data_IF_160979782948
#
_entry.id   IF_160979782948
#
_cell.length_a   1.000
_cell.length_b   1.000
_cell.length_c   1.000
_cell.angle_alpha   90.00
_cell.angle_beta   90.00
_cell.angle_gamma   90.00
#
_symmetry.space_group_name_H-M   'P 1'
#
loop_
_entity.id
_entity.type
_entity.pdbx_description
1 polymer ?
#
# COMPACT_ATOMS: atom_id res chain seq x y z
N UNK A 1 13.59 17.17 -40.68
CA UNK A 1 12.67 16.47 -39.98
C UNK A 1 13.00 14.83 -39.22
N UNK A 2 13.69 15.04 -38.30
CA UNK A 2 14.61 14.00 -37.87
C UNK A 2 13.50 12.89 -37.24
N UNK A 3 13.75 11.80 -37.73
CA UNK A 3 12.91 10.64 -36.77
C UNK A 3 13.40 10.55 -35.55
N UNK A 4 13.05 10.80 -34.38
CA UNK A 4 13.37 10.41 -32.96
C UNK A 4 13.27 8.54 -33.41
N UNK A 5 13.76 8.02 -33.34
CA UNK A 5 13.77 6.76 -33.39
C UNK A 5 13.23 6.26 -32.00
N UNK A 6 12.10 5.81 -32.07
CA UNK A 6 11.00 5.24 -30.56
C UNK A 6 12.43 4.39 -29.80
N UNK A 7 12.57 4.58 -29.07
CA UNK A 7 13.41 3.62 -28.17
C UNK A 7 12.25 2.40 -27.72
N UNK A 8 12.36 0.93 -28.37
CA UNK A 8 11.63 0.29 -27.82
C UNK A 8 11.20 0.08 -26.57
N UNK A 9 10.08 0.12 -26.08
CA UNK A 9 9.27 0.47 -24.80
C UNK A 9 9.50 -0.86 -24.01
N UNK A 10 10.29 -0.75 -22.96
CA UNK A 10 10.48 -2.25 -22.23
C UNK A 10 9.30 -2.38 -21.52
N UNK A 11 8.17 -3.72 -21.64
CA UNK A 11 7.48 -4.43 -20.58
C UNK A 11 7.66 -4.79 -19.19
N UNK A 12 6.89 -4.64 -18.28
CA UNK A 12 6.96 -5.14 -16.90
C UNK A 12 7.61 -6.99 -17.35
N UNK A 13 6.75 -7.35 -17.90
CA UNK A 13 7.05 -8.66 -18.53
C UNK A 13 7.97 -9.55 -18.67
N UNK A 14 9.14 -8.37 -19.00
CA UNK A 14 10.22 -8.75 -20.10
C UNK A 14 11.18 -8.67 -19.72
N UNK A 15 11.37 -8.30 -17.96
CA UNK A 15 12.67 -7.63 -17.58
C UNK A 15 12.70 -9.50 -16.45
N UNK A 16 13.42 -9.78 -16.50
CA UNK A 16 13.96 -10.29 -15.39
C UNK A 16 13.79 -10.33 -13.63
N UNK A 17 12.97 -11.30 -13.51
CA UNK A 17 12.48 -10.89 -11.89
C UNK A 17 14.02 -10.71 -11.18
N UNK A 18 14.89 -12.21 -11.37
CA UNK A 18 16.25 -12.00 -10.46
C UNK A 18 16.99 -10.94 -10.70
N UNK A 19 17.05 -9.77 -11.73
CA UNK A 19 18.39 -9.03 -12.20
C UNK A 19 18.94 -8.72 -10.61
N UNK A 20 19.97 -8.53 -10.72
CA UNK A 20 20.64 -7.90 -9.15
C UNK A 20 20.75 -6.31 -9.48
N UNK A 21 19.97 -5.86 -7.93
CA UNK A 21 20.02 -4.51 -7.50
C UNK A 21 21.56 -3.71 -8.00
N UNK A 22 21.29 -2.79 -9.04
CA UNK A 22 22.77 -2.15 -8.79
C UNK A 22 23.57 -1.71 -7.55
N UNK A 23 24.71 -1.24 -7.52
CA UNK A 23 25.40 -1.43 -6.77
C UNK A 23 25.09 0.39 -5.80
N UNK A 24 24.95 1.28 -6.89
CA UNK A 24 25.08 2.50 -6.28
C UNK A 24 23.55 2.66 -6.00
N UNK A 25 22.51 1.42 -5.81
CA UNK A 25 21.40 1.50 -5.70
C UNK A 25 21.27 0.63 -3.72
N UNK A 26 22.25 -0.17 -4.07
CA UNK A 26 22.43 -0.80 -2.89
C UNK A 26 22.92 -0.11 -1.14
N UNK A 27 23.99 1.18 -2.37
CA UNK A 27 25.18 1.23 -1.45
C UNK A 27 23.66 3.02 -0.83
N UNK A 28 23.00 3.47 -1.63
CA UNK A 28 22.17 4.58 -1.60
C UNK A 28 21.26 3.78 -0.28
N UNK A 29 20.61 2.84 -0.61
CA UNK A 29 19.61 2.08 0.22
C UNK A 29 20.74 1.92 2.03
N UNK A 30 21.58 1.04 2.14
CA UNK A 30 22.49 0.98 3.32
C UNK A 30 22.52 2.33 3.84
N UNK A 31 22.84 3.46 3.10
CA UNK A 31 23.02 4.74 3.52
C UNK A 31 21.94 5.00 4.70
N UNK A 32 21.02 5.28 3.72
CA UNK A 32 19.71 5.12 4.96
C UNK A 32 18.98 4.75 5.71
N UNK A 33 19.50 2.91 5.47
CA UNK A 33 18.97 1.47 6.25
C UNK A 33 19.00 1.88 8.00
N UNK A 34 17.63 1.69 8.37
CA UNK A 34 17.78 1.80 9.71
C UNK A 34 18.04 3.23 10.47
N UNK A 35 18.02 4.29 9.70
CA UNK A 35 18.10 5.47 10.53
C UNK A 35 16.68 6.35 11.28
N UNK A 36 17.30 6.46 12.50
CA UNK A 36 16.11 7.40 13.33
C UNK A 36 16.79 8.46 13.39
N UNK A 37 15.41 9.46 12.09
CA UNK A 37 15.93 10.97 12.26
C UNK A 37 14.90 11.32 12.62
N UNK A 38 15.16 12.45 13.46
CA UNK A 38 13.84 13.26 13.51
C UNK A 38 14.16 14.64 11.92
N UNK A 39 12.30 14.97 12.09
CA UNK A 39 12.42 16.09 11.10
C UNK A 39 13.23 16.62 10.34
N UNK A 40 13.93 17.52 11.75
CA UNK A 40 15.15 18.78 11.51
C UNK A 40 16.02 17.84 10.78
N UNK A 41 16.93 16.80 11.48
CA UNK A 41 17.97 16.27 10.90
C UNK A 41 17.62 15.73 9.17
N UNK A 42 16.35 15.53 8.93
CA UNK A 42 15.72 14.43 7.68
C UNK A 42 16.26 15.55 6.82
N UNK A 43 15.72 17.36 7.00
CA UNK A 43 15.51 18.95 6.42
C UNK A 43 17.15 18.96 6.21
N UNK A 44 17.97 18.81 7.33
CA UNK A 44 19.49 19.30 7.16
C UNK A 44 19.62 18.39 6.20
N UNK A 45 19.78 17.40 6.13
CA UNK A 45 20.37 16.48 5.22
C UNK A 45 20.24 16.14 3.92
N UNK A 46 18.98 17.32 3.81
CA UNK A 46 18.39 17.47 2.41
C UNK A 46 17.80 16.73 1.94
N UNK A 47 17.24 15.64 2.60
CA UNK A 47 16.00 14.81 2.45
C UNK A 47 14.80 15.96 1.27
N UNK A 48 14.77 15.44 0.18
CA UNK A 48 13.91 15.89 -0.68
C UNK A 48 12.79 16.44 -0.23
N UNK A 49 12.52 18.00 -0.34
CA UNK A 49 11.42 18.28 -0.27
C UNK A 49 10.96 18.27 -1.64
N UNK A 50 9.76 17.95 -1.53
CA UNK A 50 8.99 17.61 -2.92
C UNK A 50 8.69 18.96 -3.61
N UNK A 51 8.54 19.96 -2.76
CA UNK A 51 8.49 21.66 -2.83
C UNK A 51 10.01 21.71 -3.93
N UNK A 52 10.97 21.60 -3.80
CA UNK A 52 12.09 21.87 -4.35
C UNK A 52 12.48 21.26 -5.21
N UNK A 53 12.79 19.62 -5.51
CA UNK A 53 13.10 18.78 -6.28
C UNK A 53 11.97 19.27 -7.51
N UNK A 54 10.43 18.71 -6.86
CA UNK A 54 9.36 18.58 -7.47
C UNK A 54 9.11 19.62 -8.49
N UNK A 55 8.80 19.20 -10.17
CA UNK A 55 8.27 19.98 -10.68
C UNK A 55 6.69 20.03 -10.33
N UNK A 56 5.65 21.40 -9.93
CA UNK A 56 4.92 21.48 -9.89
C UNK A 56 3.57 20.85 -10.62
N UNK A 57 2.62 19.92 -10.78
CA UNK A 57 1.55 19.41 -11.53
C UNK A 57 0.39 19.93 -11.19
N UNK A 58 -0.68 20.06 -11.85
CA UNK A 58 -1.75 19.61 -11.84
C UNK A 58 -2.64 19.25 -12.31
N UNK A 59 -2.63 17.53 -11.48
CA UNK A 59 -3.18 16.05 -12.61
C UNK A 59 -4.35 15.90 -11.97
N UNK A 60 -4.74 16.25 -10.96
CA UNK A 60 -6.01 16.26 -10.24
C UNK A 60 -6.70 17.04 -9.98
N UNK A 61 -8.32 17.28 -10.08
CA UNK A 61 -9.27 18.14 -9.88
C UNK A 61 -9.54 18.05 -8.20
N UNK A 62 -9.71 19.18 -7.34
CA UNK A 62 -10.40 18.69 -5.69
C UNK A 62 -11.93 18.36 -6.35
N UNK A 63 -12.47 18.37 -7.30
CA UNK A 63 -13.80 18.03 -7.30
C UNK A 63 -13.90 16.80 -7.36
N UNK A 64 -12.71 15.90 -8.12
CA UNK A 64 -12.61 14.37 -8.91
C UNK A 64 -12.46 13.78 -7.22
N UNK A 65 -11.08 14.28 -6.70
CA UNK A 65 -10.53 14.31 -5.45
C UNK A 65 -11.81 14.25 -4.47
N UNK A 66 -12.43 14.67 -4.23
CA UNK A 66 -14.03 14.99 -3.17
C UNK A 66 -15.04 14.09 -3.52
N UNK A 67 -15.60 13.95 -4.70
CA UNK A 67 -16.47 12.95 -5.70
C UNK A 67 -15.46 11.45 -5.34
N UNK A 68 -14.12 10.91 -5.40
CA UNK A 68 -13.95 9.93 -5.15
C UNK A 68 -14.17 9.77 -3.24
N UNK A 69 -13.48 10.71 -2.41
CA UNK A 69 -13.34 10.51 -1.05
C UNK A 69 -14.71 10.03 -0.78
N UNK A 70 -15.94 11.27 -1.24
CA UNK A 70 -17.77 10.63 -0.55
C UNK A 70 -17.79 9.58 -0.97
N UNK A 71 -17.53 8.58 -2.36
CA UNK A 71 -17.99 7.69 -2.64
C UNK A 71 -17.76 6.35 -2.00
N UNK A 72 -16.34 6.73 -1.74
CA UNK A 72 -15.07 5.84 -1.23
C UNK A 72 -16.17 5.74 0.41
N UNK A 73 -16.39 6.53 0.98
CA UNK A 73 -16.96 6.56 2.30
C UNK A 73 -18.74 5.86 2.42
N UNK A 74 -19.33 6.67 1.25
CA UNK A 74 -20.63 6.44 1.51
C UNK A 74 -20.73 4.65 1.10
N UNK A 75 -19.90 4.43 0.76
CA UNK A 75 -19.91 2.68 -0.07
C UNK A 75 -19.89 1.73 1.26
N UNK A 76 -19.80 2.16 2.53
CA UNK A 76 -20.26 1.15 3.58
C UNK A 76 -20.79 1.81 4.94
N UNK A 77 -21.83 2.16 4.29
CA UNK A 77 -22.98 1.99 5.44
C UNK A 77 -22.80 3.14 6.79
N UNK A 78 -22.39 4.66 6.47
CA UNK A 78 -22.06 5.28 7.45
C UNK A 78 -22.85 6.71 6.58
N UNK A 79 -24.20 7.08 6.94
CA UNK A 79 -24.22 8.61 6.74
C UNK A 79 -23.12 9.30 6.71
N UNK A 80 -22.76 9.77 5.65
CA UNK A 80 -21.41 10.93 5.84
C UNK A 80 -22.51 12.26 5.30
N UNK A 81 -22.84 13.06 6.76
CA UNK A 81 -23.25 14.18 6.42
C UNK A 81 -21.90 14.89 5.24
N UNK A 82 -22.41 15.66 4.58
CA UNK A 82 -21.90 15.96 2.92
C UNK A 82 -21.09 16.95 3.82
N UNK A 83 -19.47 17.21 3.32
CA UNK A 83 -18.57 18.16 4.15
C UNK A 83 -19.41 18.99 2.72
N UNK A 84 -20.26 20.16 3.22
CA UNK A 84 -20.71 21.05 2.30
C UNK A 84 -19.37 22.18 2.24
N UNK A 85 -18.31 22.15 1.28
CA UNK A 85 -17.84 22.74 1.38
C UNK A 85 -18.35 24.06 0.80
N UNK A 86 -18.26 25.51 0.88
CA UNK A 86 -18.69 26.44 0.00
C UNK A 86 -18.77 26.09 -1.13
N UNK A 87 -19.90 26.29 -2.08
CA UNK A 87 -20.31 26.42 -3.09
C UNK A 87 -19.06 26.74 -4.42
N UNK A 88 -17.89 27.79 -3.74
CA UNK A 88 -16.95 28.52 -4.32
C UNK A 88 -15.61 27.80 -4.48
N UNK A 89 -15.70 26.58 -4.58
CA UNK A 89 -14.29 25.56 -5.17
C UNK A 89 -15.33 25.47 -6.56
N UNK A 90 -14.10 26.85 -7.38
CA UNK A 90 -14.27 26.21 -8.89
C UNK A 90 -13.82 25.22 -9.21
N UNK A 91 -14.11 24.97 -10.34
CA UNK A 91 -13.98 23.76 -11.26
C UNK A 91 -12.37 23.56 -11.54
N UNK A 92 -11.69 24.79 -11.50
CA UNK A 92 -10.63 25.11 -11.84
C UNK A 92 -9.01 24.57 -10.88
N UNK A 93 -9.53 24.40 -9.46
CA UNK A 93 -8.68 23.99 -8.37
C UNK A 93 -7.85 22.59 -8.61
N UNK A 94 -7.11 22.31 -8.92
CA UNK A 94 -6.63 21.18 -8.62
C UNK A 94 -5.48 20.61 -7.22
N UNK A 95 -5.37 19.58 -6.83
CA UNK A 95 -3.91 19.12 -5.46
C UNK A 95 -2.68 19.42 -5.92
N UNK A 96 -1.56 19.59 -5.35
CA UNK A 96 -0.69 19.83 -5.40
C UNK A 96 -0.20 18.53 -5.54
N UNK A 97 0.58 18.24 -7.11
CA UNK A 97 1.53 16.92 -7.51
C UNK A 97 2.62 17.67 -7.76
N UNK A 98 3.53 16.66 -7.49
CA UNK A 98 5.17 16.87 -8.08
C UNK A 98 5.65 16.11 -9.09
N UNK A 99 5.81 15.94 -10.13
CA UNK A 99 6.68 15.56 -11.15
C UNK A 99 8.60 15.25 -10.46
N UNK A 100 9.15 14.10 -10.62
CA UNK A 100 10.59 14.22 -10.04
C UNK A 100 11.03 14.54 -11.67
N UNK A 101 11.94 15.23 -11.50
CA UNK A 101 12.46 15.12 -13.45
C UNK A 101 13.86 14.30 -13.72
N UNK A 102 14.33 14.20 -12.17
CA UNK A 102 15.61 12.73 -12.66
C UNK A 102 14.46 11.40 -12.57
N UNK A 103 13.50 11.42 -12.46
CA UNK A 103 12.87 10.04 -12.46
C UNK A 103 11.76 9.80 -13.23
N UNK A 104 11.78 10.42 -14.65
CA UNK A 104 10.85 10.23 -15.32
C UNK A 104 8.93 9.66 -15.26
N UNK A 105 8.52 10.05 -15.17
CA UNK A 105 7.20 9.15 -15.08
C UNK A 105 6.76 9.03 -13.17
N UNK A 106 7.53 9.13 -12.56
CA UNK A 106 7.48 9.50 -11.63
C UNK A 106 6.33 10.94 -10.61
N UNK A 107 5.42 10.65 -10.36
CA UNK A 107 4.42 11.84 -9.75
C UNK A 107 4.23 10.91 -8.25
N UNK A 108 4.56 12.25 -7.07
CA UNK A 108 4.13 12.64 -5.58
C UNK A 108 3.17 13.32 -5.74
N UNK A 109 2.12 12.97 -4.70
CA UNK A 109 1.38 13.38 -4.53
C UNK A 109 1.03 13.37 -2.78
N UNK A 110 1.58 14.48 -2.46
CA UNK A 110 0.94 14.70 -0.67
C UNK A 110 -0.66 14.95 -0.49
N UNK A 111 -0.63 14.15 0.94
CA UNK A 111 -1.95 14.17 1.64
C UNK A 111 -2.88 13.71 0.45
N UNK A 112 -3.06 13.24 -0.53
CA UNK A 112 -3.91 12.95 -1.49
C UNK A 112 -5.10 12.54 -0.38
N UNK A 113 -5.02 11.20 0.83
CA UNK A 113 -5.84 10.77 1.59
C UNK A 113 -6.30 12.06 2.70
N UNK A 114 -7.11 12.72 2.98
CA UNK A 114 -7.42 13.15 4.16
C UNK A 114 -7.61 12.13 5.38
N UNK A 115 -7.73 13.01 6.62
CA UNK A 115 -7.87 12.21 7.93
C UNK A 115 -8.75 10.98 7.73
N UNK A 116 -10.03 11.89 7.21
CA UNK A 116 -11.52 10.58 7.54
C UNK A 116 -11.19 9.84 6.32
N UNK A 117 -10.82 9.69 5.04
CA UNK A 117 -10.22 8.76 4.41
C UNK A 117 -9.49 7.81 4.60
N UNK A 118 -8.53 8.49 5.41
CA UNK A 118 -7.56 7.59 5.99
C UNK A 118 -7.74 6.22 7.06
N UNK A 119 -8.56 6.97 7.93
CA UNK A 119 -9.38 5.98 9.17
C UNK A 119 -10.30 4.99 8.23
N UNK A 120 -10.68 5.41 7.77
CA UNK A 120 -11.92 4.75 6.43
C UNK A 120 -11.08 3.60 5.85
N UNK A 121 -10.05 4.04 5.39
CA UNK A 121 -9.28 2.83 4.34
C UNK A 121 -8.61 1.81 5.48
N UNK A 122 -8.41 2.35 6.74
CA UNK A 122 -7.52 1.30 7.79
C UNK A 122 -8.35 0.38 7.80
N UNK A 123 -10.01 0.44 8.57
CA UNK A 123 -10.97 -0.38 8.99
C UNK A 123 -11.38 -1.14 8.03
N UNK A 124 -11.64 -0.56 6.36
CA UNK A 124 -11.65 -1.20 5.07
C UNK A 124 -10.78 -2.81 5.28
N UNK A 125 -9.36 -2.03 5.21
CA UNK A 125 -8.14 -3.04 4.70
C UNK A 125 -8.28 -4.35 6.35
N UNK A 126 -8.28 -3.43 7.28
CA UNK A 126 -8.26 -4.46 8.54
C UNK A 126 -8.68 -5.11 9.06
N UNK A 127 -10.47 -4.29 9.17
CA UNK A 127 -11.67 -5.25 10.01
C UNK A 127 -12.41 -6.01 8.79
N UNK A 128 -12.68 -5.51 7.76
CA UNK A 128 -13.11 -6.11 6.75
C UNK A 128 -11.74 -7.10 5.55
N UNK A 129 -11.39 -6.31 5.49
CA UNK A 129 -10.89 -7.20 4.30
C UNK A 129 -9.40 -8.31 4.73
N UNK A 130 -8.81 -8.01 5.56
CA UNK A 130 -7.97 -8.79 6.58
C UNK A 130 -9.08 -10.13 7.24
N UNK A 131 -10.25 -9.71 7.23
CA UNK A 131 -10.97 -11.18 7.58
C UNK A 131 -11.40 -11.71 6.68
N UNK A 132 -11.58 -11.61 5.47
CA UNK A 132 -11.80 -12.31 4.07
C UNK A 132 -11.19 -13.45 3.87
N UNK A 133 -11.57 -14.67 4.05
CA UNK A 133 -10.91 -16.29 3.92
C UNK A 133 -9.88 -15.97 1.97
N UNK A 134 -10.64 -15.36 1.16
CA UNK A 134 -10.02 -15.05 -0.13
C UNK A 134 -8.47 -14.11 -0.60
N UNK A 135 -8.49 -13.05 0.83
CA UNK A 135 -7.27 -12.45 0.80
C UNK A 135 -6.31 -13.28 1.17
N UNK A 136 -5.35 -13.31 1.03
CA UNK A 136 -3.66 -14.02 1.45
C UNK A 136 -2.80 -13.26 2.30
N UNK A 137 -2.71 -13.25 2.82
CA UNK A 137 -1.29 -12.55 3.84
C UNK A 137 -0.20 -13.80 4.23
N UNK A 138 1.19 -13.10 4.73
CA UNK A 138 2.30 -13.83 4.87
C UNK A 138 2.25 -15.03 5.73
N UNK A 139 1.22 -14.94 6.90
CA UNK A 139 1.07 -15.87 7.85
C UNK A 139 0.14 -17.49 6.68
N UNK A 140 -0.54 -16.94 5.51
CA UNK A 140 -0.86 -18.38 4.90
C UNK A 140 -0.04 -19.46 4.24
N UNK A 141 1.52 -18.48 4.34
CA UNK A 141 2.49 -19.80 3.61
C UNK A 141 3.00 -20.89 4.88
N UNK A 142 2.78 -20.86 6.15
CA UNK A 142 2.95 -21.74 6.98
C UNK A 142 1.81 -22.14 8.23
N UNK A 143 0.46 -21.40 8.19
CA UNK A 143 -0.54 -21.38 9.02
C UNK A 143 -1.65 -21.46 7.94
N UNK A 144 -2.82 -22.35 8.53
CA UNK A 144 -4.43 -22.65 8.80
C UNK A 144 -4.59 -21.51 9.49
N UNK A 145 -5.46 -20.58 8.46
CA UNK A 145 -6.34 -19.52 9.40
C UNK A 145 -7.87 -19.75 9.75
N UNK A 146 -7.89 -19.62 10.94
CA UNK A 146 -9.21 -19.74 11.65
C UNK A 146 -9.95 -18.42 11.63
N UNK A 147 -10.77 -18.31 10.72
CA UNK A 147 -11.43 -16.35 10.60
C UNK A 147 -12.47 -16.37 11.93
N UNK A 148 -12.65 -14.64 12.37
CA UNK A 148 -13.30 -14.97 13.56
C UNK A 148 -15.08 -14.59 12.86
N UNK A 149 -15.83 -14.97 13.68
CA UNK A 149 -17.15 -15.14 14.01
C UNK A 149 -17.40 -16.80 13.08
N UNK A 150 -16.26 -18.01 12.85
CA UNK A 150 -16.65 -19.14 12.39
C UNK A 150 -16.37 -20.17 13.53
N UNK A 151 -16.61 -19.51 14.55
CA UNK A 151 -16.84 -20.97 15.52
C UNK A 151 -17.64 -22.53 15.67
N UNK A 152 -16.88 -24.00 15.95
CA UNK A 152 -17.69 -24.62 15.65
C UNK A 152 -18.24 -24.58 17.35
N UNK A 153 -19.06 -25.54 17.99
CA UNK A 153 -20.05 -25.15 19.05
C UNK A 153 -19.45 -25.97 19.96
N UNK A 154 -18.01 -26.59 19.64
CA UNK A 154 -17.16 -27.33 20.85
C UNK A 154 -16.49 -26.29 22.17
N UNK A 155 -16.37 -24.73 21.85
CA UNK A 155 -15.48 -23.80 22.87
C UNK A 155 -16.07 -23.24 23.42
N UNK A 156 -17.60 -23.41 23.34
CA UNK A 156 -18.63 -22.83 23.85
C UNK A 156 -18.54 -22.28 25.54
N UNK A 157 -17.45 -22.83 26.64
CA UNK A 157 -17.66 -22.38 27.96
C UNK A 157 -16.95 -21.33 28.36
N UNK A 158 -17.37 -20.15 28.01
CA UNK A 158 -17.25 -18.98 29.01
C UNK A 158 -17.85 -17.87 28.58
N UNK A 159 -18.44 -16.92 29.41
CA UNK A 159 -19.30 -15.42 28.87
C UNK A 159 -17.97 -14.85 27.93
N UNK A 160 -18.42 -14.68 26.62
CA UNK A 160 -18.02 -14.10 25.60
C UNK A 160 -18.00 -12.28 26.23
N UNK A 161 -17.15 -11.70 26.49
CA UNK A 161 -17.04 -10.12 26.70
C UNK A 161 -16.47 -9.56 24.84
N UNK A 162 -16.81 -10.10 24.02
CA UNK A 162 -16.49 -9.55 22.76
C UNK A 162 -17.69 -10.05 21.86
N UNK A 163 -17.94 -9.28 20.89
CA UNK A 163 -19.44 -9.01 20.61
C UNK A 163 -19.41 -10.26 19.22
N UNK A 164 -20.49 -11.05 19.51
CA UNK A 164 -20.69 -12.46 18.71
C UNK A 164 -20.36 -12.05 17.07
N UNK A 165 -21.18 -10.65 16.65
CA UNK A 165 -21.11 -9.78 15.37
C UNK A 165 -19.83 -9.43 15.20
N UNK A 166 -18.86 -9.34 15.09
CA UNK A 166 -17.68 -9.19 14.83
C UNK A 166 -17.12 -9.80 14.08
N UNK A 167 -17.08 -9.19 12.82
CA UNK A 167 -16.56 -10.23 11.91
C UNK A 167 -14.63 -10.06 11.51
N UNK A 168 -14.39 -8.75 12.68
CA UNK A 168 -12.60 -8.05 12.58
C UNK A 168 -11.95 -9.18 13.43
N UNK A 169 -10.69 -9.44 13.32
CA UNK A 169 -9.86 -9.70 13.59
C UNK A 169 -9.68 -9.25 14.74
N UNK A 170 -9.92 -7.78 14.72
CA UNK A 170 -9.96 -6.73 16.14
C UNK A 170 -11.00 -6.74 16.70
N UNK A 171 -12.15 -7.24 16.47
CA UNK A 171 -13.18 -7.74 17.50
C UNK A 171 -12.83 -9.32 18.44
N UNK A 172 -12.03 -9.97 17.62
CA UNK A 172 -11.96 -11.53 17.94
C UNK A 172 -11.10 -11.16 19.60
N UNK A 173 -11.41 -12.62 20.15
CA UNK A 173 -10.35 -12.27 21.74
C UNK A 173 -8.74 -12.61 21.13
N UNK A 174 -8.10 -11.80 21.31
CA UNK A 174 -6.52 -11.38 20.77
C UNK A 174 -6.01 -12.59 21.63
N UNK A 175 -6.28 -13.15 22.54
CA UNK A 175 -5.34 -14.79 22.73
C UNK A 175 -6.18 -15.96 22.33
N UNK A 176 -6.82 -16.13 21.19
CA UNK A 176 -7.39 -16.52 20.70
C UNK A 176 -6.36 -17.53 19.68
N UNK A 177 -5.74 -19.18 19.29
CA UNK A 177 -5.25 -19.04 18.13
C UNK A 177 -5.78 -19.02 17.10
N UNK A 178 -5.63 -18.18 16.20
CA UNK A 178 -6.56 -17.79 15.00
C UNK A 178 -5.58 -18.66 13.41
N UNK A 179 -4.34 -18.63 14.20
CA UNK A 179 -3.60 -19.36 13.18
C UNK A 179 -2.71 -20.19 13.64
N UNK A 180 -2.90 -21.62 12.89
CA UNK A 180 -2.72 -23.05 13.20
C UNK A 180 -1.51 -23.52 12.28
N UNK A 181 -0.37 -23.97 12.54
CA UNK A 181 0.80 -24.33 12.16
C UNK A 181 0.04 -25.57 10.90
N UNK A 182 0.79 -25.61 9.83
CA UNK A 182 0.75 -26.31 8.55
C UNK A 182 1.16 -27.54 9.10
N UNK A 183 2.56 -27.36 9.81
CA UNK A 183 3.89 -27.70 10.04
C UNK A 183 4.04 -28.04 11.34
N UNK A 184 3.00 -28.16 12.83
CA UNK A 184 3.42 -28.05 13.93
C UNK A 184 4.88 -28.12 14.12
N UNK A 185 5.96 -28.75 13.94
CA UNK A 185 7.08 -29.30 13.89
C UNK A 185 8.07 -28.51 13.88
N UNK A 186 7.79 -27.31 13.08
CA UNK A 186 8.68 -26.34 12.82
C UNK A 186 8.10 -24.78 13.00
N UNK A 187 6.56 -24.66 13.56
CA UNK A 187 6.38 -23.40 13.97
C UNK A 187 5.28 -23.80 14.76
N UNK A 188 5.77 -22.60 15.79
CA UNK A 188 4.35 -22.70 16.61
C UNK A 188 2.88 -21.99 16.54
N UNK A 189 1.93 -22.23 16.91
CA UNK A 189 0.53 -21.89 16.80
C UNK A 189 0.75 -20.41 17.49
N UNK A 190 -0.13 -19.61 16.55
CA UNK A 190 -0.06 -17.86 16.88
C UNK A 190 -1.40 -17.63 16.95
N UNK A 191 -1.29 -17.03 18.32
CA UNK A 191 -2.85 -15.62 18.77
C UNK A 191 -2.97 -14.56 17.41
N UNK A 192 -4.50 -13.92 17.70
CA UNK A 192 -5.00 -12.75 17.50
C UNK A 192 -3.59 -11.40 17.23
N UNK A 193 -2.99 -11.67 18.81
CA UNK A 193 -2.00 -10.96 19.59
C UNK A 193 -0.79 -10.54 18.82
N UNK A 194 -0.43 -11.93 18.69
CA UNK A 194 0.79 -11.76 17.95
C UNK A 194 0.71 -11.83 16.56
N UNK A 195 -0.34 -12.61 15.72
CA UNK A 195 -0.43 -11.71 14.38
C UNK A 195 -0.58 -10.68 14.41
N UNK A 196 -1.37 -9.74 14.75
CA UNK A 196 -1.80 -7.95 14.78
C UNK A 196 -0.40 -7.73 14.72
N UNK A 197 0.32 -7.78 16.41
CA UNK A 197 1.49 -6.70 17.15
C UNK A 197 2.63 -6.97 16.32
N UNK A 198 2.48 -8.14 15.48
CA UNK A 198 4.08 -8.61 15.29
C UNK A 198 4.76 -9.11 13.50
N UNK A 199 3.63 -10.26 13.59
CA UNK A 199 3.49 -11.35 12.46
C UNK A 199 3.16 -11.40 11.02
N UNK A 200 1.76 -10.27 11.35
CA UNK A 200 1.36 -9.37 10.07
C UNK A 200 2.22 -8.63 9.25
N UNK A 201 2.78 -9.16 8.35
CA UNK A 201 4.05 -8.12 7.64
C UNK A 201 2.82 -7.92 5.88
N UNK A 202 2.71 -8.98 5.19
CA UNK A 202 1.41 -8.25 4.25
C UNK A 202 -0.05 -8.96 3.74
N UNK A 203 -0.57 -8.44 3.29
CA UNK A 203 -2.22 -9.39 2.23
C UNK A 203 -2.38 -8.88 1.07
N UNK A 204 -2.69 -9.12 0.37
CA UNK A 204 -3.09 -9.41 -0.91
C UNK A 204 -4.21 -9.16 -1.03
N UNK A 205 -4.58 -8.10 -1.87
CA UNK A 205 -6.49 -8.02 -1.83
C UNK A 205 -6.54 -8.10 -3.87
N UNK A 206 -7.49 -8.75 -4.27
CA UNK A 206 -7.31 -8.78 -5.68
C UNK A 206 -7.05 -10.35 -6.04
N UNK A 207 -6.11 -10.05 -7.43
CA UNK A 207 -4.79 -10.63 -7.43
C UNK A 207 -3.96 -11.33 -7.02
N UNK A 208 -3.48 -12.40 -6.40
CA UNK A 208 -2.74 -13.29 -5.24
C UNK A 208 -1.41 -13.36 -5.92
N UNK A 209 -0.06 -12.60 -5.40
CA UNK A 209 0.73 -12.05 -5.77
C UNK A 209 1.46 -13.92 -5.24
N UNK A 210 2.31 -14.21 -6.05
CA UNK A 210 3.42 -15.75 -5.38
C UNK A 210 4.48 -15.00 -5.47
N UNK A 211 5.11 -14.76 -4.18
CA UNK A 211 6.85 -15.10 -3.82
C UNK A 211 7.45 -16.02 -4.46
N UNK A 212 7.35 -17.32 -4.43
CA UNK A 212 8.14 -18.21 -4.78
C UNK A 212 7.89 -18.33 -6.70
N UNK A 213 6.98 -17.99 -7.07
CA UNK A 213 7.00 -17.99 -8.57
C UNK A 213 7.70 -16.60 -8.67
N UNK A 214 7.34 -15.68 -8.24
CA UNK A 214 7.25 -14.45 -9.07
C UNK A 214 6.71 -13.34 -9.45
N UNK A 215 5.50 -14.27 -9.69
CA UNK A 215 3.98 -14.18 -11.03
C UNK A 215 3.06 -14.37 -10.03
N UNK A 216 1.53 -13.57 -10.54
CA UNK A 216 0.52 -13.67 -11.03
C UNK A 216 0.42 -15.04 -11.12
N UNK A 217 -0.28 -15.97 -10.18
CA UNK A 217 -0.74 -17.21 -10.93
C UNK A 217 -1.91 -17.13 -11.78
N UNK A 218 -2.16 -18.14 -12.96
CA UNK A 218 -3.02 -18.48 -13.68
C UNK A 218 -4.80 -18.09 -12.90
N UNK A 219 -5.07 -18.95 -12.33
CA UNK A 219 -5.76 -18.89 -11.78
C UNK A 219 -6.78 -17.88 -11.83
N UNK A 220 -8.04 -17.96 -12.20
CA UNK A 220 -9.02 -16.55 -11.21
C UNK A 220 -8.91 -15.71 -10.31
N UNK A 221 -8.45 -14.43 -10.31
CA UNK A 221 -8.34 -14.31 -9.09
C UNK A 221 -9.58 -14.10 -8.53
N UNK A 222 -9.30 -13.52 -7.10
CA UNK A 222 -10.45 -13.50 -6.02
C UNK A 222 -10.83 -11.76 -6.50
N UNK A 223 -12.39 -11.53 -6.42
CA UNK A 223 -12.40 -9.74 -6.98
C UNK A 223 -11.67 -9.05 -6.26
N UNK A 224 -11.41 -7.93 -6.60
CA UNK A 224 -10.46 -7.14 -5.92
C UNK A 224 -12.20 -6.34 -5.54
N UNK A 225 -11.43 -5.54 -4.05
CA UNK A 225 -12.77 -4.83 -3.59
C UNK A 225 -13.62 -3.00 -4.00
N UNK A 226 -14.37 -3.74 -4.78
CA UNK A 226 -15.07 -2.66 -5.65
C UNK A 226 -14.83 -1.14 -5.01
N UNK A 227 -15.38 -0.86 -3.91
CA UNK A 227 -14.74 0.65 -2.86
C UNK A 227 -13.56 1.18 -3.33
N UNK A 228 -12.23 0.21 -3.11
CA UNK A 228 -11.09 0.74 -2.91
C UNK A 228 -10.99 1.13 -5.28
N UNK A 229 -11.42 -0.20 -5.26
CA UNK A 229 -11.43 0.33 -7.13
C UNK A 229 -11.78 1.28 -7.56
N UNK A 230 -13.03 1.86 -7.54
CA UNK A 230 -13.72 2.68 -7.72
C UNK A 230 -12.83 4.36 -7.37
N UNK A 231 -12.44 4.00 -6.28
CA UNK A 231 -11.94 5.19 -5.34
C UNK A 231 -10.53 5.32 -6.63
N UNK A 232 -9.83 4.95 -6.61
CA UNK A 232 -8.42 4.58 -7.05
C UNK A 232 -8.88 5.42 -8.83
N UNK A 233 -9.77 4.05 -9.56
CA UNK A 233 -9.65 4.41 -10.71
C UNK A 233 -9.83 5.92 -11.00
N UNK A 234 -10.88 6.72 -10.50
CA UNK A 234 -11.49 7.94 -10.81
C UNK A 234 -10.38 8.95 -10.48
N UNK A 235 -9.23 8.45 -9.38
CA UNK A 235 -8.33 9.52 -9.31
C UNK A 235 -6.91 9.11 -10.48
N UNK A 236 -6.46 7.90 -10.99
CA UNK A 236 -6.11 7.32 -11.66
C UNK A 236 -6.51 6.95 -12.85
N UNK A 237 -7.55 7.18 -13.80
CA UNK A 237 -7.97 6.78 -15.07
C UNK A 237 -7.61 5.88 -16.33
N UNK A 238 -5.84 5.67 -16.25
CA UNK A 238 -5.11 5.21 -16.99
C UNK A 238 -4.89 3.61 -16.53
N UNK A 239 -5.83 3.62 -15.38
CA UNK A 239 -5.18 2.37 -14.89
C UNK A 239 -6.76 1.52 -13.96
N UNK A 240 -6.86 0.30 -14.06
CA UNK A 240 -7.94 -0.51 -13.36
C UNK A 240 -7.25 -1.33 -12.20
N UNK A 241 -7.59 -1.09 -10.97
CA UNK A 241 -7.46 -1.43 -10.38
C UNK A 241 -7.68 -3.38 -10.14
N UNK A 242 -7.02 -4.19 -10.07
CA UNK A 242 -6.84 -6.04 -10.24
C UNK A 242 -6.31 -6.20 -9.18
N UNK A 243 -5.51 -5.64 -8.96
CA UNK A 243 -4.34 -6.46 -7.56
C UNK A 243 -3.77 -5.28 -6.52
N UNK A 244 -3.61 -5.49 -5.25
CA UNK A 244 -2.78 -4.87 -4.35
C UNK A 244 -2.42 -5.64 -3.62
N UNK A 245 -1.08 -5.51 -2.80
CA UNK A 245 -0.07 -5.33 -1.69
C UNK A 245 -0.22 -4.48 -0.69
N UNK A 246 -0.78 -4.74 0.71
CA UNK A 246 -1.10 -3.98 1.52
C UNK A 246 0.00 -4.50 2.58
N UNK A 247 1.15 -3.43 2.32
CA UNK A 247 2.54 -3.94 3.41
C UNK A 247 1.74 -3.11 4.55
N UNK A 248 2.29 -4.07 5.66
CA UNK A 248 2.37 -3.61 7.61
C UNK A 248 4.10 -3.25 7.81
N UNK A 249 4.26 -2.15 7.68
CA UNK A 249 5.69 -1.71 8.58
C UNK A 249 5.23 -1.47 10.42
N UNK A 250 6.50 -1.75 10.86
CA UNK A 250 7.22 -1.19 12.09
C UNK A 250 8.39 -0.41 11.88
N UNK A 251 8.38 0.10 13.15
CA UNK A 251 10.34 0.91 13.28
C UNK A 251 10.82 -0.52 13.27
N UNK A 252 12.14 -0.17 12.81
CA UNK A 252 13.08 -1.05 12.30
C UNK A 252 12.90 -1.94 11.19
N UNK A 253 11.55 -1.99 10.58
CA UNK A 253 11.07 -2.96 9.48
C UNK A 253 11.94 -1.92 8.07
N UNK A 254 11.92 -2.50 7.14
CA UNK A 254 12.61 -2.57 5.61
C UNK A 254 11.98 -3.53 4.51
N UNK A 255 11.65 -2.86 3.05
CA UNK A 255 11.68 -3.27 2.08
C UNK A 255 13.20 -2.98 1.28
N UNK A 256 13.74 -4.01 0.98
CA UNK A 256 15.08 -4.01 0.71
C UNK A 256 14.83 -3.13 -1.15
N UNK A 257 15.94 -2.93 -1.91
CA UNK A 257 15.65 -2.59 -3.36
C UNK A 257 14.96 -3.83 -4.51
N UNK A 258 13.98 -3.13 -4.83
CA UNK A 258 13.14 -4.61 -5.95
C UNK A 258 12.95 -3.59 -6.94
N UNK A 259 11.94 -4.22 -8.31
CA UNK A 259 11.48 -4.18 -9.05
C UNK A 259 10.19 -4.58 -9.11
N UNK A 260 9.02 -4.15 -9.60
CA UNK A 260 7.74 -4.38 -9.82
C UNK A 260 7.34 -5.11 -11.53
N UNK A 261 8.20 -6.14 -11.74
CA UNK A 261 7.83 -6.68 -13.24
C UNK A 261 7.23 -7.66 -13.35
N UNK A 262 5.85 -8.13 -12.62
CA UNK A 262 5.18 -9.07 -12.40
C UNK A 262 3.50 -8.97 -13.54
N UNK A 263 3.96 -7.71 -13.65
CA UNK A 263 2.34 -7.49 -14.18
C UNK A 263 2.43 -7.82 -15.76
N UNK A 264 1.55 -8.15 -16.43
CA UNK A 264 1.56 -8.60 -18.01
C UNK A 264 1.78 -7.40 -18.63
N UNK A 265 1.03 -5.85 -17.73
CA UNK A 265 0.61 -4.72 -18.70
C UNK A 265 1.47 -3.81 -18.28
N UNK A 266 2.07 -2.98 -19.04
CA UNK A 266 2.57 -1.18 -18.69
C UNK A 266 1.14 -0.60 -18.25
N UNK A 267 0.95 -0.69 -17.15
CA UNK A 267 -0.15 0.42 -16.59
C UNK A 267 0.67 0.72 -15.14
N UNK A 268 -0.15 1.95 -14.85
CA UNK A 268 0.63 3.00 -13.85
C UNK A 268 0.46 1.90 -12.49
N UNK A 269 1.18 2.21 -11.57
CA UNK A 269 1.36 1.65 -10.06
C UNK A 269 1.32 2.94 -9.06
N UNK A 270 0.16 2.82 -8.25
CA UNK A 270 -0.22 3.66 -7.19
C UNK A 270 -0.04 3.32 -5.66
N UNK A 271 0.71 3.60 -5.05
CA UNK A 271 1.39 3.30 -3.88
C UNK A 271 1.10 4.60 -2.94
N UNK A 272 0.27 3.81 -1.89
CA UNK A 272 -0.66 4.95 -0.91
C UNK A 272 0.07 4.83 0.23
N UNK A 273 0.46 5.61 1.40
CA UNK A 273 0.89 5.79 2.38
C UNK A 273 -0.09 6.30 3.65
N UNK A 274 0.00 5.29 5.12
CA UNK A 274 -0.80 6.01 5.70
C UNK A 274 -0.08 5.29 7.01
N UNK A 275 0.05 6.55 8.33
CA UNK A 275 0.91 6.24 9.59
C UNK A 275 2.13 6.60 9.89
N UNK A 276 3.01 6.34 10.39
CA UNK A 276 4.58 6.66 10.30
C UNK A 276 4.79 6.94 8.77
N UNK A 277 5.75 8.23 9.05
CA UNK A 277 6.55 8.12 7.94
C UNK A 277 7.74 7.91 7.47
N UNK A 278 8.36 7.16 6.04
CA UNK A 278 9.15 6.56 5.72
C UNK A 278 10.20 6.98 4.51
N UNK A 279 10.94 6.39 4.49
CA UNK A 279 12.36 6.79 3.57
C UNK A 279 12.23 5.87 2.37
N UNK A 280 11.93 6.30 1.68
CA UNK A 280 12.09 5.37 0.13
C UNK A 280 12.92 6.21 -0.88
N UNK A 281 13.18 4.70 -1.35
CA UNK A 281 14.53 5.52 -2.40
C UNK A 281 13.82 4.62 -3.68
N UNK A 282 13.99 5.80 -4.62
CA UNK A 282 13.75 5.42 -6.08
C UNK A 282 14.65 5.83 -7.03
N UNK A 283 15.34 5.16 -8.04
CA UNK A 283 16.10 4.50 -8.87
C UNK A 283 16.10 4.46 -10.72
N UNK A 284 16.65 4.83 -11.44
CA UNK A 284 16.54 4.08 -12.39
C UNK A 284 18.56 4.01 -12.91
N UNK A 285 18.93 2.52 -13.32
CA UNK A 285 19.99 2.35 -13.53
C UNK A 285 20.17 2.00 -15.22
N UNK A 286 18.96 1.79 -15.65
CA UNK A 286 18.62 1.43 -17.71
C UNK A 286 19.20 2.23 -18.37
N UNK A 287 19.11 1.92 -19.77
CA UNK A 287 18.98 3.08 -21.42
C UNK A 287 20.31 3.42 -21.54
N UNK A 288 21.71 3.10 -20.60
CA UNK A 288 23.24 3.57 -21.23
C UNK A 288 23.34 4.99 -20.46
N UNK A 289 22.04 5.82 -19.83
CA UNK A 289 22.44 6.80 -19.23
C UNK A 289 23.19 6.35 -17.41
N UNK A 290 23.55 7.81 -16.84
CA UNK A 290 24.50 7.66 -15.60
C UNK A 290 22.94 7.15 -14.66
N UNK A 291 23.26 5.97 -14.02
CA UNK A 291 21.71 5.65 -12.85
C UNK A 291 22.19 6.57 -11.81
N UNK A 292 20.66 7.01 -11.72
CA UNK A 292 19.91 8.46 -11.44
C UNK A 292 19.43 7.60 -10.12
N UNK A 293 19.42 8.15 -8.43
CA UNK A 293 18.75 8.18 -7.11
C UNK A 293 18.17 8.92 -6.30
N UNK A 294 16.48 9.09 -6.20
CA UNK A 294 16.20 9.83 -5.06
C UNK A 294 15.89 9.40 -3.86
N UNK A 295 15.49 10.11 -2.95
CA UNK A 295 15.58 9.70 -1.35
C UNK A 295 14.25 10.75 -0.94
N UNK A 296 13.27 9.99 -1.11
CA UNK A 296 11.92 10.54 -0.82
C UNK A 296 11.86 10.32 0.78
N UNK A 297 10.78 11.28 1.44
CA UNK A 297 10.14 10.99 2.49
C UNK A 297 9.05 11.02 2.21
N UNK A 298 7.86 9.75 2.31
CA UNK A 298 6.63 9.72 1.85
C UNK A 298 5.68 9.97 3.84
N UNK A 299 4.98 10.30 3.71
CA UNK A 299 3.96 10.62 4.84
C UNK A 299 2.81 10.17 4.75
N UNK A 300 2.04 10.33 6.42
CA UNK A 300 0.81 9.86 6.01
C UNK A 300 -0.41 10.66 5.13
N UNK A 301 -1.03 9.88 4.07
CA UNK A 301 -1.81 10.48 2.85
C UNK A 301 -1.27 10.86 1.93
N UNK A 302 0.24 10.19 1.62
CA UNK A 302 1.04 10.88 0.33
C UNK A 302 0.22 9.60 -0.40
N UNK A 303 0.46 9.95 -1.64
CA UNK A 303 0.80 8.65 -2.87
C UNK A 303 2.36 9.15 -3.61
N UNK A 304 2.36 7.79 -4.44
CA UNK A 304 3.38 7.47 -5.44
C UNK A 304 2.75 6.86 -6.72
N UNK A 305 3.02 7.86 -7.44
CA UNK A 305 1.91 7.41 -9.19
C UNK A 305 3.39 7.21 -9.75
N UNK A 306 3.57 6.05 -10.45
CA UNK A 306 5.08 5.28 -11.16
C UNK A 306 4.35 4.76 -12.50
N UNK A 307 4.75 5.67 -13.50
CA UNK A 307 4.03 5.44 -15.06
C UNK A 307 5.41 5.71 -16.00
N UNK A 308 5.56 4.63 -16.96
CA UNK A 308 6.41 4.91 -18.04
C UNK A 308 7.97 4.07 -17.06
N UNK A 309 9.34 5.51 -17.70
CA UNK A 309 9.96 5.09 -17.05
C UNK A 309 10.27 4.20 -15.39
N UNK A 310 9.75 5.17 -14.82
CA UNK A 310 9.30 5.03 -13.33
C UNK A 310 9.00 3.60 -12.98
N UNK A 311 8.10 3.09 -14.02
CA UNK A 311 6.87 1.75 -13.41
C UNK A 311 7.72 0.54 -13.38
N UNK A 312 9.18 0.81 -13.98
CA UNK A 312 10.19 0.09 -14.06
C UNK A 312 11.00 0.24 -13.09
N UNK A 313 11.47 1.66 -12.34
CA UNK A 313 12.15 2.13 -11.57
C UNK A 313 12.64 0.90 -10.30
N UNK A 314 14.02 0.79 -9.75
CA UNK A 314 14.39 0.37 -9.17
C UNK A 314 13.74 1.02 -7.64
N UNK A 315 13.41 0.14 -6.66
CA UNK A 315 12.82 1.00 -5.27
C UNK A 315 12.74 0.29 -3.92
N UNK A 316 12.96 1.03 -2.98
CA UNK A 316 12.86 0.30 -1.42
C UNK A 316 12.63 1.46 -0.43
N UNK A 317 12.14 0.91 0.61
CA UNK A 317 11.64 1.24 2.23
C UNK A 317 12.83 1.31 3.20
N UNK A 318 13.76 2.26 3.10
CA UNK A 318 15.03 2.19 3.95
C UNK A 318 14.64 1.96 5.25
N UNK A 319 13.80 3.00 5.79
CA UNK A 319 13.75 3.17 7.12
C UNK A 319 12.39 3.92 7.89
N UNK A 320 11.37 3.65 8.93
CA UNK A 320 9.94 3.63 9.24
C UNK A 320 11.06 4.77 10.68
N UNK A 321 9.96 5.96 10.29
CA UNK A 321 10.57 6.90 11.19
C UNK A 321 9.70 7.18 12.30
N UNK A 322 10.31 6.20 13.67
CA UNK A 322 8.90 6.14 15.06
C UNK A 322 8.75 7.76 15.27
N UNK A 323 7.50 7.67 15.99
CA UNK A 323 6.99 8.66 16.80
C UNK A 323 6.87 9.89 15.46
N UNK A 324 6.27 9.91 14.13
CA UNK A 324 5.67 10.20 12.84
C UNK A 324 4.27 9.82 13.21
N UNK A 325 3.83 8.98 13.47
CA UNK A 325 1.93 8.78 13.04
C UNK A 325 1.54 9.67 13.47
N UNK A 326 0.25 10.39 12.75
CA UNK A 326 0.04 11.65 12.83
C UNK A 326 -0.99 11.15 14.19
N UNK A 327 -1.67 12.52 14.69
CA UNK A 327 -2.17 12.26 16.01
C UNK A 327 -3.82 11.36 15.81
N UNK A 328 -4.30 12.10 14.74
CA UNK A 328 -5.75 11.48 14.48
C UNK A 328 -5.43 9.54 14.15
N UNK A 329 -4.59 9.19 13.66
CA UNK A 329 -4.18 7.78 13.82
C UNK A 329 -3.89 7.14 14.56
N UNK A 330 -3.54 7.95 15.92
CA UNK A 330 -2.48 7.54 16.88
C UNK A 330 -3.23 6.90 17.93
N UNK A 331 -4.18 6.40 17.92
CA UNK A 331 -5.43 5.79 19.00
C UNK A 331 -6.24 4.74 18.51
N UNK A 332 -5.88 4.49 16.57
CA UNK A 332 -6.82 3.32 16.11
C UNK A 332 -6.39 2.45 16.45
N UNK A 333 -7.34 1.39 16.11
CA UNK A 333 -8.82 1.33 16.19
C UNK A 333 -9.44 1.51 17.74
N UNK A 334 -8.78 1.86 18.44
CA UNK A 334 -9.17 2.11 20.16
C UNK A 334 -10.59 2.57 20.71
N UNK A 335 -11.14 3.54 19.47
CA UNK A 335 -12.53 3.44 19.69
C UNK A 335 -13.68 2.50 19.16
N UNK A 336 -13.21 1.85 18.60
CA UNK A 336 -13.65 0.36 17.74
C UNK A 336 -13.53 -0.71 19.39
N UNK A 337 -12.20 -0.64 19.04
CA UNK A 337 -11.34 -1.78 19.73
C UNK A 337 -10.54 -1.74 20.87
N UNK A 338 -10.84 -1.38 22.12
CA UNK A 338 -9.99 -0.32 23.05
C UNK A 338 -8.99 -1.42 23.26
N UNK A 339 -8.61 -2.64 23.45
CA UNK A 339 -7.51 -3.63 23.28
C UNK A 339 -6.40 -3.22 22.51
N UNK A 340 -7.22 -2.92 21.31
CA UNK A 340 -5.91 -2.72 20.14
C UNK A 340 -5.65 -1.01 20.24
N UNK A 341 -6.29 -0.07 21.37
CA UNK A 341 -5.89 1.49 20.98
C UNK A 341 -4.08 1.26 21.07
N UNK A 342 -3.97 2.53 20.06
CA UNK A 342 -2.72 2.80 19.90
C UNK A 342 -1.67 1.76 18.78
N UNK A 343 -2.76 0.82 18.54
CA UNK A 343 -2.01 -0.41 17.33
C UNK A 343 -1.15 0.40 16.18
N UNK A 344 -2.13 1.66 15.69
CA UNK A 344 -1.33 2.31 14.50
C UNK A 344 -0.47 3.08 14.95
N UNK A 345 -0.09 3.54 16.32
CA UNK A 345 0.64 4.94 16.47
C UNK A 345 2.46 4.52 16.31
N UNK A 346 2.96 3.05 15.95
CA UNK A 346 4.15 2.69 15.37
C UNK A 346 3.91 1.72 13.99
N UNK A 347 3.20 2.31 13.21
CA UNK A 347 2.85 1.40 12.10
C UNK A 347 2.62 2.46 11.03
N UNK A 348 3.23 2.00 10.11
CA UNK A 348 3.10 2.41 8.56
C UNK A 348 2.44 1.19 7.86
N UNK A 349 1.40 2.01 6.97
CA UNK A 349 0.74 0.98 5.90
C UNK A 349 0.71 1.52 5.01
N UNK A 350 0.82 0.55 3.67
CA UNK A 350 1.27 0.81 2.33
C UNK A 350 0.65 0.21 1.33
N UNK A 351 -0.16 0.64 0.61
CA UNK A 351 -1.68 -0.19 -0.52
C UNK A 351 -0.61 0.23 -1.65
N UNK A 352 -0.10 -0.90 -1.91
CA UNK A 352 0.32 -0.94 -3.90
C UNK A 352 -0.95 -1.58 -4.83
N UNK A 353 -0.98 -0.67 -5.35
CA UNK A 353 -2.05 -1.15 -6.55
C UNK A 353 -2.04 -1.12 -7.56
N UNK A 354 -1.87 -2.23 -8.48
CA UNK A 354 -1.76 -2.88 -9.77
C UNK A 354 -2.77 -3.41 -11.12
N UNK A 355 -2.60 -2.97 -11.87
CA UNK A 355 -3.41 -3.53 -12.68
C UNK A 355 -2.21 -5.07 -13.78
N UNK A 356 -2.95 -6.33 -13.60
CA UNK A 356 -2.11 -7.51 -14.00
C UNK A 356 -2.67 -7.79 -15.39
N UNK A 357 -3.64 -7.58 -15.96
CA UNK A 357 -4.20 -7.65 -17.24
C UNK A 357 -4.85 -6.45 -17.99
N UNK A 358 -4.92 -6.37 -19.73
CA UNK A 358 -5.67 -5.71 -19.84
C UNK A 358 -6.97 -6.63 -20.47
N UNK A 359 -8.13 -5.89 -21.11
CA UNK A 359 -9.68 -6.59 -21.08
C UNK A 359 -9.59 -7.49 -21.84
N UNK A 360 -8.86 -7.81 -22.74
CA UNK A 360 -8.67 -8.91 -24.16
C UNK A 360 -7.86 -9.94 -23.83
N UNK A 361 -7.30 -9.99 -22.50
CA UNK A 361 -7.02 -10.96 -22.34
C UNK A 361 -7.76 -11.70 -20.92
N UNK A 362 -8.64 -11.40 -21.04
CA UNK A 362 -10.16 -12.17 -19.77
C UNK A 362 -10.73 -13.18 -21.02
N UNK A 363 -10.64 -12.81 -21.99
CA UNK A 363 -10.87 -14.08 -22.90
C UNK A 363 -10.38 -14.58 -24.37
N UNK A 364 -8.89 -14.69 -23.34
CA UNK A 364 -7.35 -15.85 -23.76
C UNK A 364 -7.85 -16.72 -22.85
N UNK A 365 -8.90 -17.43 -22.27
CA UNK A 365 -9.17 -18.76 -21.98
C UNK A 365 -8.73 -19.88 -23.44
N UNK A 366 -7.48 -19.68 -23.64
CA UNK A 366 -7.34 -21.32 -24.13
C UNK A 366 -5.66 -21.92 -23.78
#
# INVERSE_FOLDING_TARGET
>A
MANETEVPKVQPGELAPHEPVPQMMKDAFKSWKGRNMTTKQLHAEGITDLAIVGVKRSDISIDTLFKASQSFQASQGLDVEPVIFSTDISEYHTIDSYSIPSIPGLTVIPSLLSPAVQQRMLSTLFHRDLSDGNHKTNLHLHYNVRYPGTQSSEDADGPSRFSEESHSFFGDNPDRVAFVPKTPNEHKPVTVRAALKKKLRWMTLGGQYDWTAKAYPKEAPPPFPPDIASFIHKLFPTMKPQAAIVNVYSPGDTLSMHRDVSEKVDRGLVSISIGCDAIFIIGLADDGRPPVCEVLRLRSGDAVYMTGQSRLAWHGVASILPGTCPDYLEEWPGEEYPEWRRWMKDKRINLNIRQMFDDENENRKD
#
